data_IF_698349951001
#
_entry.id   IF_698349951001
#
_cell.length_a   1.000
_cell.length_b   1.000
_cell.length_c   1.000
_cell.angle_alpha   90.00
_cell.angle_beta   90.00
_cell.angle_gamma   90.00
#
_symmetry.space_group_name_H-M   'P 1'
#
loop_
_entity.id
_entity.type
_entity.pdbx_description
1 polymer ?
#
# COMPACT_ATOMS: atom_id res chain seq x y z
N UNK A 1 15.70 8.86 3.17
CA UNK A 1 14.73 8.86 2.20
C UNK A 1 13.54 9.67 2.22
N UNK A 2 12.80 9.78 3.62
CA UNK A 2 11.62 10.62 3.65
C UNK A 2 12.15 11.57 3.90
N UNK A 3 11.70 12.86 3.57
CA UNK A 3 11.83 14.53 3.88
C UNK A 3 13.79 15.11 3.01
N UNK A 4 14.04 13.96 2.05
CA UNK A 4 14.88 15.04 1.08
C UNK A 4 13.94 15.35 -0.31
N UNK A 5 14.83 16.04 -0.83
CA UNK A 5 13.83 16.27 -2.17
C UNK A 5 15.25 15.61 -3.44
N UNK A 6 14.01 14.55 -3.12
CA UNK A 6 14.84 13.55 -3.97
C UNK A 6 15.12 13.66 -5.99
N UNK A 7 13.95 14.94 -6.43
CA UNK A 7 14.25 15.86 -7.07
C UNK A 7 15.48 15.99 -7.71
N UNK A 8 15.29 17.11 -6.74
CA UNK A 8 16.39 17.83 -6.67
C UNK A 8 18.26 16.99 -6.20
N UNK A 9 18.35 16.71 -5.69
CA UNK A 9 19.25 15.55 -5.88
C UNK A 9 19.48 15.12 -6.49
N UNK A 10 18.47 13.87 -7.23
CA UNK A 10 18.84 13.28 -8.48
C UNK A 10 19.00 14.25 -9.81
N UNK A 11 18.78 15.30 -9.80
CA UNK A 11 18.88 16.27 -11.07
C UNK A 11 20.63 16.48 -10.66
N UNK A 12 20.98 17.16 -9.68
CA UNK A 12 22.39 17.24 -9.26
C UNK A 12 23.51 16.37 -9.94
N UNK A 13 22.96 15.17 -9.70
CA UNK A 13 23.77 13.78 -9.40
C UNK A 13 24.10 13.37 -11.15
N UNK A 14 22.54 13.25 -11.49
CA UNK A 14 22.59 12.91 -13.01
C UNK A 14 23.16 14.22 -13.97
N UNK A 15 23.44 15.30 -13.74
CA UNK A 15 23.68 16.29 -14.44
C UNK A 15 25.36 16.26 -14.70
N UNK A 16 26.08 15.47 -13.67
CA UNK A 16 27.02 15.44 -13.04
C UNK A 16 27.96 14.38 -14.03
N UNK A 17 26.91 13.38 -13.86
CA UNK A 17 27.33 11.80 -14.88
C UNK A 17 27.10 12.10 -16.35
N UNK A 18 26.21 13.31 -16.71
CA UNK A 18 26.09 13.53 -17.89
C UNK A 18 27.24 14.18 -18.40
N UNK A 19 27.77 15.63 -17.72
CA UNK A 19 28.99 16.60 -18.15
C UNK A 19 30.31 15.54 -18.53
N UNK A 20 30.52 14.97 -17.56
CA UNK A 20 31.32 13.85 -18.07
C UNK A 20 31.56 12.36 -18.67
N UNK A 21 30.84 12.40 -19.43
CA UNK A 21 30.22 10.89 -20.37
C UNK A 21 30.77 9.86 -19.68
N UNK A 22 29.60 10.00 -18.27
CA UNK A 22 29.84 8.44 -17.40
C UNK A 22 28.76 7.69 -17.57
N UNK A 23 27.90 7.90 -18.67
CA UNK A 23 26.88 7.18 -18.79
C UNK A 23 26.96 6.61 -19.89
N UNK A 24 26.90 4.72 -20.82
CA UNK A 24 26.84 4.52 -21.46
C UNK A 24 28.34 3.64 -22.08
N UNK A 25 29.21 4.38 -21.00
CA UNK A 25 30.67 3.75 -21.30
C UNK A 25 30.94 2.14 -20.18
N UNK A 26 32.08 1.62 -20.61
CA UNK A 26 32.31 0.44 -19.55
C UNK A 26 33.15 0.70 -18.34
N UNK A 27 32.57 0.61 -17.42
CA UNK A 27 33.69 0.85 -16.02
C UNK A 27 32.48 2.30 -14.88
N UNK A 28 31.50 2.90 -16.38
CA UNK A 28 30.69 3.92 -15.70
C UNK A 28 28.76 3.31 -15.27
N UNK A 29 28.29 4.57 -14.95
CA UNK A 29 26.95 4.55 -14.78
C UNK A 29 26.13 5.17 -13.68
N UNK A 30 25.44 6.00 -13.74
CA UNK A 30 24.74 7.04 -12.59
C UNK A 30 23.25 5.97 -12.51
N UNK A 31 23.17 4.63 -11.66
CA UNK A 31 22.51 3.82 -11.70
C UNK A 31 21.68 3.17 -10.22
N UNK A 32 20.58 3.22 -10.05
CA UNK A 32 19.99 2.75 -8.19
C UNK A 32 20.83 1.49 -8.38
N UNK A 33 21.66 1.45 -7.37
CA UNK A 33 22.11 0.46 -6.65
C UNK A 33 20.83 -1.10 -6.26
N UNK A 34 19.60 -0.49 -6.54
CA UNK A 34 18.54 -1.51 -6.10
C UNK A 34 17.65 -1.59 -4.71
N UNK A 35 17.12 -2.50 -4.60
CA UNK A 35 16.60 -2.80 -3.68
C UNK A 35 15.64 -4.42 -3.14
N UNK A 36 14.56 -4.39 -3.55
CA UNK A 36 13.82 -5.83 -4.92
C UNK A 36 14.33 -6.04 -5.84
N UNK A 37 14.29 -6.74 -6.82
CA UNK A 37 14.47 -7.29 -8.16
C UNK A 37 13.49 -6.43 -9.12
N UNK A 38 13.35 -6.65 -10.36
CA UNK A 38 12.13 -5.43 -10.95
C UNK A 38 11.62 -6.88 -11.65
N UNK A 39 10.15 -6.34 -12.07
CA UNK A 39 9.66 -7.00 -12.86
C UNK A 39 8.11 -6.45 -13.02
N UNK A 40 8.34 -4.76 -12.79
CA UNK A 40 7.20 -4.61 -13.76
C UNK A 40 6.79 -4.17 -15.15
N UNK A 41 5.27 -4.59 -15.14
CA UNK A 41 4.60 -5.31 -16.17
C UNK A 41 3.01 -4.99 -15.84
N UNK A 42 2.45 -3.67 -16.33
CA UNK A 42 1.28 -3.19 -15.93
C UNK A 42 0.45 -2.46 -16.57
N UNK A 43 -0.24 -1.98 -16.71
CA UNK A 43 -1.41 -1.06 -18.22
C UNK A 43 -1.13 0.54 -17.33
N UNK A 44 -1.09 1.44 -17.97
CA UNK A 44 -1.10 2.43 -17.52
C UNK A 44 -2.08 3.08 -16.37
N UNK A 45 -1.78 3.66 -15.51
CA UNK A 45 -2.10 4.41 -14.53
C UNK A 45 -3.14 5.18 -15.47
N UNK A 46 -4.47 5.01 -14.63
CA UNK A 46 -5.68 5.40 -15.17
C UNK A 46 -6.10 6.42 -14.87
N UNK A 47 -5.33 7.24 -14.01
CA UNK A 47 -5.77 8.72 -13.68
C UNK A 47 -4.85 10.01 -14.04
N UNK A 48 -4.99 11.08 -14.00
CA UNK A 48 -4.21 12.27 -14.19
C UNK A 48 -3.15 12.94 -13.22
N UNK A 49 -3.76 12.60 -12.00
CA UNK A 49 -3.02 13.07 -10.73
C UNK A 49 -2.19 12.23 -9.50
N UNK A 50 -1.40 13.55 -8.95
CA UNK A 50 -0.48 12.39 -7.95
C UNK A 50 -1.35 12.38 -6.99
N UNK A 51 -1.88 11.52 -6.00
CA UNK A 51 -2.91 10.91 -5.00
C UNK A 51 -1.71 10.79 -3.99
N UNK A 52 -1.58 11.15 -2.39
CA UNK A 52 -1.50 11.03 -1.86
C UNK A 52 -2.46 9.92 -0.60
N UNK A 53 -2.23 8.86 -0.88
CA UNK A 53 -2.98 7.58 -0.27
C UNK A 53 -3.25 7.73 1.02
N UNK A 54 -1.95 7.74 2.37
CA UNK A 54 -1.61 7.93 2.99
C UNK A 54 -3.04 8.80 3.73
N UNK A 55 -2.89 10.19 3.31
CA UNK A 55 -3.32 10.99 3.44
C UNK A 55 -4.99 11.22 3.19
N UNK A 56 -5.38 10.68 2.11
CA UNK A 56 -6.78 10.15 1.93
C UNK A 56 -7.17 9.62 2.87
N UNK A 57 -6.51 8.25 3.32
CA UNK A 57 -7.01 7.71 4.59
C UNK A 57 -7.15 8.33 5.60
N UNK A 58 -6.01 8.90 6.27
CA UNK A 58 -6.29 9.66 7.36
C UNK A 58 -7.11 10.66 7.66
N UNK A 59 -7.99 11.45 5.75
CA UNK A 59 -8.89 12.22 5.74
C UNK A 59 -10.50 11.80 5.83
N UNK A 60 -10.06 10.34 5.80
CA UNK A 60 -11.48 9.75 6.09
C UNK A 60 -12.20 8.78 4.61
N UNK A 61 -10.92 8.98 3.78
CA UNK A 61 -11.66 8.89 2.09
C UNK A 61 -11.56 7.31 2.55
N UNK A 62 -11.95 6.41 1.51
CA UNK A 62 -11.70 5.26 0.67
C UNK A 62 -12.62 4.46 1.32
N UNK A 63 -13.25 3.40 0.69
CA UNK A 63 -14.48 2.43 1.52
C UNK A 63 -13.78 1.21 1.87
N UNK A 64 -12.61 0.48 0.87
CA UNK A 64 -11.71 -0.74 0.90
C UNK A 64 -10.51 -0.16 0.68
N UNK A 65 -9.38 -0.49 1.74
CA UNK A 65 -8.01 -0.42 1.58
C UNK A 65 -7.67 -2.60 1.85
N UNK A 66 -6.87 -2.44 -0.03
CA UNK A 66 -6.59 -3.87 0.75
C UNK A 66 -4.83 -3.65 0.33
N UNK A 67 -4.26 -4.58 1.09
CA UNK A 67 -3.09 -4.39 1.38
C UNK A 67 -2.24 -5.61 0.48
N UNK A 68 -1.38 -5.18 -0.22
CA UNK A 68 -1.28 -6.61 -1.49
C UNK A 68 0.50 -6.81 -1.44
N UNK A 69 0.91 -8.10 -0.37
CA UNK A 69 2.66 -7.91 -0.34
C UNK A 69 2.89 -6.92 0.63
N UNK A 70 2.41 -5.91 1.17
CA UNK A 70 2.97 -4.46 2.21
C UNK A 70 2.55 -4.53 2.97
N UNK A 71 3.51 -3.84 4.10
CA UNK A 71 2.63 -3.92 5.37
C UNK A 71 3.29 -2.21 5.55
N UNK A 72 2.46 -0.97 5.87
CA UNK A 72 2.42 0.17 5.76
C UNK A 72 2.64 0.13 7.28
N UNK A 73 1.72 -0.60 8.19
CA UNK A 73 1.65 -0.50 9.76
C UNK A 73 3.14 -0.64 10.11
N UNK A 74 4.40 -1.24 9.19
CA UNK A 74 5.55 -1.28 9.60
C UNK A 74 6.47 0.05 9.35
N UNK A 75 6.27 0.38 7.92
CA UNK A 75 7.43 0.86 6.94
C UNK A 75 6.05 1.88 6.29
N UNK A 76 5.43 2.57 6.64
CA UNK A 76 5.02 3.71 5.93
C UNK A 76 5.60 4.97 6.92
N UNK A 77 5.41 6.06 6.24
CA UNK A 77 6.31 7.52 6.64
C UNK A 77 4.96 7.64 8.12
N UNK A 78 5.34 8.25 8.41
CA UNK A 78 3.88 9.20 9.59
C UNK A 78 3.25 8.00 10.39
N UNK A 79 4.06 6.79 10.37
CA UNK A 79 2.92 5.54 10.73
C UNK A 79 2.30 5.59 11.48
N UNK A 80 2.53 6.30 12.77
CA UNK A 80 2.14 6.49 14.30
C UNK A 80 0.58 7.28 14.13
N UNK A 81 0.35 8.01 13.19
CA UNK A 81 -1.06 8.72 12.92
C UNK A 81 -1.43 7.72 11.44
N UNK A 82 -1.35 7.37 10.82
CA UNK A 82 -1.41 6.46 9.81
C UNK A 82 -2.43 5.14 10.63
N UNK A 83 -1.47 4.01 11.61
CA UNK A 83 -1.88 3.51 12.15
C UNK A 83 -3.13 3.92 13.33
N UNK A 84 -2.89 4.78 14.04
CA UNK A 84 -4.26 5.15 14.33
C UNK A 84 -5.52 5.55 14.29
N UNK A 85 -5.48 5.95 12.59
CA UNK A 85 -6.13 6.11 11.57
C UNK A 85 -7.55 4.81 11.41
N UNK A 86 -6.14 4.19 10.93
CA UNK A 86 -6.64 2.86 10.47
C UNK A 86 -7.66 1.67 11.74
N UNK A 87 -6.76 1.88 12.46
CA UNK A 87 -7.26 1.15 13.77
C UNK A 87 -8.93 1.68 13.87
N UNK A 88 -8.49 2.77 14.05
CA UNK A 88 -10.41 3.35 14.13
C UNK A 88 -11.01 2.88 13.76
N UNK A 89 -10.23 3.19 12.31
CA UNK A 89 -11.68 3.46 10.84
C UNK A 89 -12.15 1.56 10.50
N UNK A 90 -11.08 0.50 10.99
CA UNK A 90 -11.73 -0.89 11.00
C UNK A 90 -12.51 -0.89 12.38
N UNK A 91 -12.22 -0.85 13.48
CA UNK A 91 -12.89 -0.88 14.32
C UNK A 91 -14.15 -0.43 14.28
N UNK A 92 -14.74 0.57 13.30
CA UNK A 92 -16.01 1.07 13.17
C UNK A 92 -16.82 -0.10 12.35
N UNK A 93 -16.41 -0.71 11.74
CA UNK A 93 -16.72 -2.04 10.81
C UNK A 93 -16.92 -3.41 11.44
N UNK A 94 -15.45 -3.52 12.26
CA UNK A 94 -15.69 -4.46 13.41
C UNK A 94 -17.08 -4.56 14.09
N UNK A 95 -17.47 -3.76 14.90
CA UNK A 95 -18.79 -3.14 15.47
C UNK A 95 -19.70 -3.72 14.70
N UNK A 96 -19.95 -3.23 13.54
CA UNK A 96 -21.29 -3.18 12.64
C UNK A 96 -21.06 -4.92 12.17
N UNK A 97 -20.13 -5.55 12.04
CA UNK A 97 -19.82 -6.90 11.70
C UNK A 97 -20.41 -7.59 13.11
N UNK A 98 -20.43 -7.27 14.19
CA UNK A 98 -20.38 -7.51 15.26
C UNK A 98 -21.59 -7.82 15.85
N UNK A 99 -22.70 -6.69 15.17
CA UNK A 99 -23.86 -6.32 15.46
C UNK A 99 -24.77 -7.59 14.60
N UNK A 100 -24.51 -7.06 13.44
CA UNK A 100 -24.86 -8.20 12.39
C UNK A 100 -25.15 -9.54 12.72
N UNK A 101 -25.15 -10.29 13.97
CA UNK A 101 -25.48 -11.67 14.06
C UNK A 101 -26.36 -12.54 13.26
N UNK A 102 -25.92 -13.55 12.54
CA UNK A 102 -26.97 -14.46 11.60
C UNK A 102 -27.80 -13.75 10.57
N UNK A 103 -26.76 -12.73 10.07
CA UNK A 103 -26.96 -12.21 8.33
C UNK A 103 -26.59 -12.66 7.86
N UNK A 104 -27.26 -12.69 6.52
CA UNK A 104 -26.87 -12.97 4.94
C UNK A 104 -25.43 -12.49 5.14
N UNK A 105 -24.95 -13.51 3.85
CA UNK A 105 -23.74 -12.45 3.00
C UNK A 105 -24.27 -11.10 2.35
N UNK A 106 -25.47 -11.36 2.18
CA UNK A 106 -26.04 -10.11 1.59
C UNK A 106 -26.20 -8.79 2.25
N UNK A 107 -26.90 -9.19 3.61
CA UNK A 107 -27.18 -8.40 4.66
C UNK A 107 -25.42 -7.65 5.02
N UNK A 108 -25.05 -8.77 5.09
CA UNK A 108 -23.62 -8.39 5.88
C UNK A 108 -22.90 -7.14 4.90
N UNK A 109 -22.89 -7.68 3.75
CA UNK A 109 -22.69 -6.86 2.43
C UNK A 109 -22.87 -5.63 2.52
N UNK A 110 -24.17 -5.49 2.93
CA UNK A 110 -25.15 -3.98 3.14
C UNK A 110 -24.61 -2.79 4.62
N UNK A 111 -24.68 -3.98 5.82
CA UNK A 111 -23.88 -3.62 7.11
C UNK A 111 -21.96 -3.05 6.65
N UNK A 112 -21.74 -3.57 6.38
CA UNK A 112 -20.30 -3.47 5.89
C UNK A 112 -20.14 -1.89 4.88
N UNK A 113 -20.89 -1.82 4.15
CA UNK A 113 -21.09 -1.00 3.01
C UNK A 113 -21.54 0.84 3.78
N UNK A 114 -22.49 0.32 4.37
CA UNK A 114 -22.83 1.35 5.62
C UNK A 114 -22.30 1.65 6.40
N UNK A 115 -21.52 1.33 7.39
CA UNK A 115 -20.23 1.52 8.03
C UNK A 115 -19.07 1.98 7.58
N UNK A 116 -18.57 1.61 6.35
CA UNK A 116 -17.79 2.72 5.49
C UNK A 116 -18.04 4.11 4.85
N UNK A 117 -19.66 3.87 4.68
CA UNK A 117 -19.99 5.14 3.55
C UNK A 117 -20.65 6.16 4.41
N UNK A 118 -21.13 5.76 5.54
CA UNK A 118 -22.06 7.05 6.48
C UNK A 118 -21.35 6.91 7.76
N UNK A 119 -20.56 5.85 8.10
CA UNK A 119 -19.93 6.09 9.52
C UNK A 119 -18.26 6.24 9.82
N UNK A 120 -18.07 6.35 8.85
CA UNK A 120 -16.82 6.74 8.30
C UNK A 120 -15.46 5.24 8.50
N UNK A 121 -15.51 4.37 8.52
CA UNK A 121 -15.36 2.68 8.47
C UNK A 121 -14.78 2.68 7.57
N UNK A 122 -13.50 1.45 7.28
CA UNK A 122 -12.90 1.12 6.58
C UNK A 122 -12.64 -0.42 5.96
N UNK A 123 -12.87 -0.61 5.23
CA UNK A 123 -13.19 -2.42 5.29
C UNK A 123 -11.19 -2.58 4.73
N UNK A 124 -10.46 -3.16 5.90
CA UNK A 124 -8.99 -3.73 5.42
C UNK A 124 -9.21 -5.28 4.67
N UNK A 125 -8.53 -5.25 3.81
CA UNK A 125 -8.23 -6.42 3.13
C UNK A 125 -6.56 -6.51 3.22
N UNK A 126 -6.37 -7.90 3.05
CA UNK A 126 -4.91 -8.45 2.96
C UNK A 126 -4.65 -9.52 2.27
N UNK A 127 -3.65 -9.45 1.54
CA UNK A 127 -3.01 -10.77 0.42
C UNK A 127 -1.58 -10.75 1.02
N UNK A 128 -1.42 -11.94 1.77
CA UNK A 128 -0.03 -12.22 2.33
C UNK A 128 0.35 -13.39 2.19
N UNK A 129 2.03 -13.96 3.02
CA UNK A 129 2.17 -14.98 3.29
C UNK A 129 1.86 -15.46 4.58
N UNK A 130 1.95 -14.49 5.49
CA UNK A 130 1.77 -14.31 6.64
C UNK A 130 0.75 -13.37 7.25
N UNK A 131 0.37 -13.53 8.53
CA UNK A 131 -0.46 -12.73 9.33
C UNK A 131 0.19 -11.10 9.58
N UNK A 132 1.27 -10.79 10.10
CA UNK A 132 1.97 -9.83 10.30
C UNK A 132 1.19 -9.26 11.49
N UNK A 133 1.42 -7.62 11.62
CA UNK A 133 0.40 -6.87 12.50
C UNK A 133 -0.88 -6.25 11.78
N UNK A 134 -0.63 -7.09 10.26
CA UNK A 134 -1.50 -6.36 9.49
C UNK A 134 -3.14 -7.09 10.17
N UNK A 135 -3.15 -8.11 10.53
CA UNK A 135 -4.23 -8.95 11.21
C UNK A 135 -4.56 -8.46 12.03
N UNK A 136 -3.63 -7.56 12.99
CA UNK A 136 -4.60 -7.36 13.91
C UNK A 136 -5.91 -6.17 13.56
N UNK A 137 -5.97 -5.36 11.80
CA UNK A 137 -7.09 -4.78 11.63
C UNK A 137 -7.25 -5.10 10.45
N UNK A 138 -7.42 -5.98 9.69
CA UNK A 138 -7.75 -6.97 8.84
C UNK A 138 -9.03 -7.23 9.03
N UNK A 139 -10.35 -7.13 8.00
CA UNK A 139 -10.94 -8.18 8.19
C UNK A 139 -11.45 -9.19 7.44
N UNK A 140 -10.27 -9.34 5.96
CA UNK A 140 -10.37 -10.76 5.48
C UNK A 140 -8.56 -10.78 4.71
N UNK A 141 -8.32 -12.14 4.41
CA UNK A 141 -6.88 -11.75 4.31
C UNK A 141 -6.89 -13.37 3.42
N UNK A 142 -6.01 -13.35 2.36
CA UNK A 142 -5.80 -14.52 1.63
C UNK A 142 -4.37 -15.06 1.81
N UNK A 143 -4.41 -15.95 2.32
CA UNK A 143 -2.64 -16.67 1.38
C UNK A 143 -2.57 -16.32 0.27
N UNK A 144 -1.06 -16.16 0.18
CA UNK A 144 -0.17 -16.08 -1.14
C UNK A 144 1.29 -16.82 -0.91
N UNK A 145 1.75 -17.29 -2.22
CA UNK A 145 2.69 -18.27 -2.36
C UNK A 145 4.15 -17.63 -3.29
N UNK A 146 4.96 -17.75 -2.78
CA UNK A 146 6.33 -17.53 -2.87
C UNK A 146 7.13 -18.00 -4.23
N UNK A 147 7.88 -17.59 -4.56
CA UNK A 147 9.02 -18.03 -5.31
C UNK A 147 9.90 -19.43 -4.86
N UNK A 148 9.43 -20.49 -6.13
CA UNK A 148 9.69 -21.66 -5.44
C UNK A 148 8.26 -22.89 -4.76
N UNK A 149 7.11 -21.94 -4.98
CA UNK A 149 5.78 -22.35 -4.25
C UNK A 149 4.89 -22.25 -6.34
N UNK A 150 5.70 -21.04 -6.91
CA UNK A 150 5.04 -20.75 -8.47
C UNK A 150 5.98 -20.64 -9.21
N UNK A 151 5.57 -20.70 -10.72
CA UNK A 151 6.96 -20.72 -11.30
C UNK A 151 6.80 -18.86 -11.56
N UNK A 152 8.10 -18.35 -11.49
CA UNK A 152 8.52 -16.95 -11.62
C UNK A 152 9.90 -16.31 -12.05
N UNK A 153 9.27 -15.51 -13.04
CA UNK A 153 10.31 -15.19 -14.04
C UNK A 153 10.65 -13.66 -13.57
N UNK A 154 11.80 -13.14 -13.59
CA UNK A 154 11.77 -11.68 -13.55
C UNK A 154 12.07 -10.96 -14.87
#
# INVERSE_FOLDING_TARGET
IWGNDNYVIQSSLVSLALATHNVGRRGTGVCRMGGHQEGYTRPPYPGDKKIYIDQEVINGKGLMYTLWGTNPFQTTLNAEQHRMVLHKRANIVNEAIAKAKGASTEQLIDVIYDACKNKGGLYVAAMNLYPTVIAEEAHLMFPAAHPGEMNLTS
#
